data_IF_673394290387
#
_entry.id   IF_673394290387
#
_cell.length_a   1.000
_cell.length_b   1.000
_cell.length_c   1.000
_cell.angle_alpha   90.00
_cell.angle_beta   90.00
_cell.angle_gamma   90.00
#
_symmetry.space_group_name_H-M   'P 1'
#
loop_
_entity.id
_entity.type
_entity.pdbx_description
1 polymer ?
#
# COMPACT_ATOMS: atom_id res chain seq x y z
N UNK A 1 -10.49 60.74 53.02
CA UNK A 1 -10.82 59.65 51.31
C UNK A 1 -10.29 59.78 50.37
N UNK A 2 -9.01 58.64 50.85
CA UNK A 2 -8.22 58.14 49.96
C UNK A 2 -8.46 56.63 49.24
N UNK A 3 -8.79 56.80 47.86
CA UNK A 3 -8.95 55.55 47.24
C UNK A 3 -8.03 54.92 46.52
N UNK A 4 -7.81 53.97 47.22
CA UNK A 4 -6.18 53.11 46.74
C UNK A 4 -7.76 52.37 45.40
N UNK A 5 -6.75 52.19 44.33
CA UNK A 5 -6.81 51.48 43.01
C UNK A 5 -6.30 50.13 43.39
N UNK A 6 -7.46 49.40 43.23
CA UNK A 6 -7.13 47.81 43.47
C UNK A 6 -7.03 47.71 41.75
N UNK A 7 -5.85 47.63 41.36
CA UNK A 7 -4.88 46.57 39.99
C UNK A 7 -6.07 45.00 39.97
N UNK A 8 -6.62 45.29 38.66
CA UNK A 8 -7.57 43.94 38.39
C UNK A 8 -6.37 43.36 37.80
N UNK A 9 -5.65 42.72 38.40
CA UNK A 9 -4.46 41.52 37.20
C UNK A 9 -5.41 40.59 36.96
N UNK A 10 -5.93 40.96 35.38
CA UNK A 10 -6.40 39.81 34.57
C UNK A 10 -5.65 38.42 34.64
N UNK A 11 -6.32 37.77 35.48
CA UNK A 11 -5.03 36.09 35.49
C UNK A 11 -5.52 35.55 34.11
N UNK A 12 -4.53 35.54 32.98
CA UNK A 12 -4.98 35.07 31.57
C UNK A 12 -4.44 33.41 32.04
N UNK A 13 -5.49 32.99 32.36
CA UNK A 13 -5.29 31.47 32.26
C UNK A 13 -5.01 30.49 31.16
N UNK A 14 -3.68 30.72 31.11
CA UNK A 14 -2.95 29.94 29.77
C UNK A 14 -3.27 28.78 29.18
N UNK A 15 -4.27 28.35 28.78
CA UNK A 15 -4.87 26.89 28.09
C UNK A 15 -3.64 25.99 27.73
N UNK A 16 -4.13 24.83 28.71
CA UNK A 16 -2.85 23.86 28.58
C UNK A 16 -3.70 23.55 27.33
N UNK A 17 -3.07 22.80 26.10
CA UNK A 17 -3.62 21.53 25.49
C UNK A 17 -2.79 20.43 25.70
N UNK A 18 -3.79 19.54 25.36
CA UNK A 18 -4.15 18.33 25.97
C UNK A 18 -2.61 17.90 24.54
N UNK A 19 -2.11 16.76 24.93
CA UNK A 19 -0.80 15.58 23.81
C UNK A 19 -1.93 15.25 22.75
N UNK A 20 -2.99 15.60 22.58
CA UNK A 20 -3.75 15.27 21.07
C UNK A 20 -4.30 16.42 20.55
N UNK A 21 -4.48 17.28 21.02
CA UNK A 21 -4.75 18.69 20.75
C UNK A 21 -3.47 19.28 20.12
N UNK A 22 -2.30 18.95 20.36
CA UNK A 22 -0.76 19.66 19.92
C UNK A 22 -0.99 18.44 18.46
N UNK A 23 -1.18 17.30 18.62
CA UNK A 23 -0.65 16.44 17.81
C UNK A 23 -1.79 16.44 16.72
N UNK A 24 -3.07 16.84 16.73
CA UNK A 24 -3.97 17.56 15.87
C UNK A 24 -3.84 18.13 15.36
N UNK A 25 -3.27 19.97 16.36
CA UNK A 25 -2.69 20.89 15.22
C UNK A 25 -1.88 21.28 14.32
N UNK A 26 -0.72 20.01 14.40
CA UNK A 26 0.49 19.35 13.73
C UNK A 26 0.10 18.95 12.23
N UNK A 27 -0.70 17.83 12.84
CA UNK A 27 -1.29 17.28 11.53
C UNK A 27 -1.87 18.51 10.66
N UNK A 28 -2.58 19.64 11.24
CA UNK A 28 -3.60 20.77 10.37
C UNK A 28 -2.52 21.20 9.86
N UNK A 29 -1.43 21.29 10.64
CA UNK A 29 -0.50 22.54 9.79
C UNK A 29 0.24 21.73 8.42
N UNK A 30 0.39 20.26 8.61
CA UNK A 30 0.58 19.32 7.69
C UNK A 30 -0.36 19.12 6.18
N UNK A 31 -1.88 19.49 6.87
CA UNK A 31 -2.70 19.43 5.98
C UNK A 31 -2.52 20.61 4.58
N UNK A 32 -2.53 21.89 5.67
CA UNK A 32 -2.27 23.31 5.24
C UNK A 32 -1.33 23.18 3.91
N UNK A 33 -0.26 22.54 4.28
CA UNK A 33 1.00 22.79 3.45
C UNK A 33 0.88 21.86 2.15
N UNK A 34 -0.21 20.62 2.35
CA UNK A 34 -0.24 20.19 1.32
C UNK A 34 -0.84 20.56 0.38
N UNK A 35 -2.51 21.48 0.97
CA UNK A 35 -3.50 22.29 0.24
C UNK A 35 -2.64 23.42 -0.52
N UNK A 36 -1.94 24.11 -0.05
CA UNK A 36 -0.91 25.05 -0.34
C UNK A 36 -0.28 24.70 -2.11
N UNK A 37 0.21 23.42 -1.90
CA UNK A 37 1.23 23.08 -2.58
C UNK A 37 0.12 22.51 -3.74
N UNK A 38 -0.97 22.16 -3.61
CA UNK A 38 -1.79 21.70 -4.63
C UNK A 38 -2.47 22.82 -5.42
N UNK A 39 -2.21 23.93 -5.03
CA UNK A 39 -3.01 25.42 -5.38
C UNK A 39 -2.10 26.13 -5.94
N UNK A 40 -0.71 25.88 -6.03
CA UNK A 40 0.04 26.35 -6.45
C UNK A 40 1.22 25.73 -7.51
N UNK A 41 0.71 24.29 -7.92
CA UNK A 41 0.81 23.27 -9.25
C UNK A 41 0.92 23.74 -10.13
N UNK A 42 0.44 25.21 -10.68
CA UNK A 42 0.36 25.68 -12.13
C UNK A 42 1.87 26.41 -12.41
N UNK A 43 2.35 26.67 -11.20
CA UNK A 43 3.78 27.52 -11.59
C UNK A 43 5.05 27.03 -11.09
N UNK A 44 5.20 25.90 -10.69
CA UNK A 44 7.00 25.63 -10.22
C UNK A 44 7.08 23.85 -9.83
N UNK A 45 8.08 23.50 -10.52
CA UNK A 45 8.56 22.43 -10.40
C UNK A 45 9.50 22.60 -8.85
N UNK A 46 9.02 21.09 -7.92
CA UNK A 46 9.62 21.17 -6.25
C UNK A 46 10.80 22.26 -6.34
N UNK A 47 10.74 23.18 -5.80
CA UNK A 47 11.69 24.31 -5.02
C UNK A 47 12.55 23.93 -3.56
N UNK A 48 11.92 22.23 -3.56
CA UNK A 48 13.07 22.17 -2.18
C UNK A 48 14.32 21.21 -3.12
N UNK A 49 15.60 21.70 -2.73
CA UNK A 49 16.44 21.08 -3.07
C UNK A 49 16.18 19.47 -1.94
N UNK A 50 16.33 18.29 -2.62
CA UNK A 50 16.57 16.74 -2.34
C UNK A 50 17.20 16.58 -2.95
N UNK A 51 18.67 16.17 -2.21
CA UNK A 51 19.66 15.66 -2.80
C UNK A 51 19.68 13.98 -3.07
N UNK A 52 18.36 13.22 -2.13
CA UNK A 52 18.62 12.02 -2.91
C UNK A 52 17.54 11.83 -4.33
N UNK A 53 16.14 12.35 -4.30
CA UNK A 53 15.37 11.94 -5.11
C UNK A 53 14.19 13.65 -5.05
N UNK A 54 14.12 13.91 -6.31
CA UNK A 54 12.88 15.08 -6.09
C UNK A 54 12.25 14.27 -7.43
N UNK A 55 11.02 14.10 -6.87
CA UNK A 55 9.98 13.32 -8.20
C UNK A 55 9.08 14.49 -9.07
N UNK A 56 9.58 13.93 -10.42
CA UNK A 56 9.17 14.80 -11.43
C UNK A 56 8.43 13.99 -12.44
N UNK A 57 7.86 14.06 -13.28
CA UNK A 57 7.54 13.95 -14.75
C UNK A 57 5.73 13.27 -14.11
N UNK A 58 5.42 12.57 -15.61
CA UNK A 58 4.13 12.40 -15.52
C UNK A 58 3.75 10.77 -14.71
N UNK A 59 4.52 10.28 -14.44
CA UNK A 59 4.34 9.20 -13.51
C UNK A 59 3.39 9.22 -11.88
N UNK A 60 3.52 10.66 -11.69
CA UNK A 60 2.59 11.44 -10.79
C UNK A 60 1.37 11.62 -10.63
N UNK A 61 0.12 11.79 -10.30
CA UNK A 61 -0.73 12.43 -10.47
C UNK A 61 -0.44 13.98 -10.37
N UNK A 62 0.70 14.03 -9.39
CA UNK A 62 0.55 15.89 -8.91
C UNK A 62 1.92 15.11 -8.07
N UNK A 63 3.44 15.22 -8.87
CA UNK A 63 4.98 15.62 -8.61
C UNK A 63 5.33 16.42 -7.19
N UNK A 64 4.54 17.51 -7.27
CA UNK A 64 5.00 18.63 -6.49
C UNK A 64 4.61 18.26 -5.51
N UNK A 65 2.68 18.00 -5.15
CA UNK A 65 1.84 17.76 -4.22
C UNK A 65 2.67 16.39 -3.41
N UNK A 66 3.25 15.65 -4.13
CA UNK A 66 3.59 14.04 -3.66
C UNK A 66 5.23 14.41 -3.07
N UNK A 67 5.64 15.46 -3.74
CA UNK A 67 6.89 15.66 -2.49
C UNK A 67 6.76 16.12 -1.01
N UNK A 68 5.82 17.20 -1.56
CA UNK A 68 5.71 18.30 -0.23
C UNK A 68 5.09 17.26 0.78
N UNK A 69 3.85 16.26 0.96
CA UNK A 69 3.40 15.54 1.49
C UNK A 69 4.37 14.68 2.22
N UNK A 70 5.32 14.17 1.30
CA UNK A 70 6.48 13.24 1.80
C UNK A 70 7.35 14.29 2.80
N UNK A 71 7.80 15.11 3.11
CA UNK A 71 8.47 15.68 3.41
C UNK A 71 8.01 15.64 4.88
N UNK A 72 6.47 16.33 4.90
CA UNK A 72 5.65 16.69 5.92
C UNK A 72 5.51 15.39 6.21
N UNK A 73 5.65 13.99 5.74
CA UNK A 73 5.59 12.68 6.91
C UNK A 73 6.79 12.43 7.28
N UNK A 74 7.99 12.59 6.76
CA UNK A 74 9.30 11.86 7.32
C UNK A 74 9.73 13.46 8.29
N UNK A 75 9.07 14.20 8.38
CA UNK A 75 9.61 15.77 9.44
C UNK A 75 8.64 14.97 10.63
N UNK A 76 7.31 14.37 10.59
CA UNK A 76 6.69 14.62 11.26
C UNK A 76 5.96 13.27 12.14
N UNK A 77 5.51 11.93 11.27
CA UNK A 77 4.60 11.27 11.41
C UNK A 77 5.98 10.32 12.61
N UNK A 78 5.00 9.61 13.30
CA UNK A 78 4.85 8.88 14.39
C UNK A 78 4.44 7.36 14.32
N UNK A 79 4.88 6.38 14.77
CA UNK A 79 3.98 5.18 14.99
C UNK A 79 4.84 4.47 16.24
N UNK A 80 3.49 4.17 16.55
CA UNK A 80 3.41 3.50 18.12
C UNK A 80 3.13 1.82 17.48
N UNK A 81 3.90 0.73 17.88
CA UNK A 81 3.43 -0.68 17.38
C UNK A 81 3.42 -1.33 19.02
N UNK A 82 1.89 -1.65 18.81
CA UNK A 82 1.92 -2.29 20.39
C UNK A 82 2.61 -3.14 20.33
N UNK A 83 2.90 -3.85 21.79
CA UNK A 83 3.72 -5.03 22.09
C UNK A 83 3.35 -5.81 22.90
N UNK A 84 1.90 -6.21 22.32
CA UNK A 84 1.21 -7.41 22.99
C UNK A 84 1.18 -8.73 21.68
N UNK A 85 1.05 -9.80 22.06
CA UNK A 85 0.79 -10.78 21.59
C UNK A 85 2.56 -11.47 20.79
N UNK A 86 2.34 -13.26 20.61
CA UNK A 86 3.62 -13.61 20.61
C UNK A 86 3.62 -13.76 18.91
N UNK A 87 5.16 -14.43 18.41
CA UNK A 87 5.58 -14.80 17.58
C UNK A 87 4.87 -16.19 17.60
N UNK A 88 4.70 -16.89 16.35
CA UNK A 88 4.87 -16.36 15.03
C UNK A 88 3.45 -15.23 14.46
N UNK A 89 2.37 -15.18 15.16
CA UNK A 89 1.25 -14.87 14.42
C UNK A 89 1.31 -13.38 15.20
N UNK A 90 2.19 -12.90 15.81
CA UNK A 90 2.44 -11.46 16.36
C UNK A 90 3.59 -11.02 15.65
N UNK A 91 4.30 -9.91 15.70
CA UNK A 91 5.64 -9.17 15.76
C UNK A 91 6.19 -10.04 14.48
N UNK A 92 5.94 -11.11 13.84
CA UNK A 92 6.73 -11.68 12.70
C UNK A 92 5.74 -11.84 11.33
N UNK A 93 6.41 -12.50 10.51
CA UNK A 93 5.57 -12.62 9.01
C UNK A 93 6.21 -13.41 7.96
N UNK A 94 5.77 -13.79 6.70
CA UNK A 94 6.41 -14.65 6.04
C UNK A 94 7.49 -13.31 5.18
N UNK A 95 8.57 -14.02 5.05
CA UNK A 95 9.65 -12.64 4.38
C UNK A 95 10.00 -13.38 2.88
N UNK A 96 9.25 -14.48 2.14
CA UNK A 96 9.40 -14.99 1.25
C UNK A 96 7.98 -15.49 0.32
N UNK A 97 8.27 -15.98 -0.49
CA UNK A 97 7.25 -16.09 -1.42
C UNK A 97 5.96 -14.77 -1.93
N UNK A 98 4.79 -15.22 -2.25
CA UNK A 98 3.92 -14.04 -2.36
C UNK A 98 3.83 -13.37 -1.40
N UNK A 99 3.66 -13.54 -0.19
CA UNK A 99 3.50 -12.90 1.03
C UNK A 99 4.43 -12.17 1.36
N UNK A 100 5.90 -12.40 0.90
CA UNK A 100 7.12 -11.44 1.33
C UNK A 100 6.92 -10.11 2.05
N UNK A 101 6.16 -9.39 1.69
CA UNK A 101 5.99 -7.66 1.72
C UNK A 101 5.16 -7.51 3.31
N UNK A 102 4.47 -8.27 3.35
CA UNK A 102 3.94 -8.42 4.89
C UNK A 102 4.69 -8.88 6.15
N UNK A 103 5.17 -9.99 6.16
CA UNK A 103 6.24 -10.00 6.68
C UNK A 103 7.90 -9.02 7.08
N UNK A 104 7.96 -8.73 5.56
CA UNK A 104 9.10 -7.56 5.59
C UNK A 104 8.49 -6.29 6.07
N UNK A 105 7.35 -6.17 6.06
CA UNK A 105 7.07 -4.53 6.62
C UNK A 105 7.14 -4.85 8.33
N UNK A 106 6.43 -5.31 8.73
CA UNK A 106 6.10 -6.05 10.43
C UNK A 106 7.84 -5.73 10.80
N UNK A 107 8.70 -6.70 10.08
CA UNK A 107 9.71 -7.33 10.59
C UNK A 107 11.12 -5.32 10.62
N UNK A 108 10.48 -4.21 9.42
CA UNK A 108 11.08 -3.04 9.40
C UNK A 108 10.13 -2.31 10.60
N UNK A 109 9.31 -2.34 10.89
CA UNK A 109 8.19 -1.57 12.46
C UNK A 109 9.19 -2.23 13.48
N UNK A 110 9.17 -3.60 13.40
CA UNK A 110 10.22 -3.78 14.69
C UNK A 110 11.78 -3.53 14.89
N UNK A 111 12.42 -2.87 14.22
CA UNK A 111 13.40 -2.24 13.90
C UNK A 111 13.33 -0.57 14.49
N UNK A 112 14.65 -0.15 14.87
CA UNK A 112 14.83 1.03 14.93
C UNK A 112 14.66 1.46 13.90
N UNK A 113 13.85 2.65 13.96
CA UNK A 113 13.78 3.58 12.45
C UNK A 113 13.22 4.53 12.87
N UNK A 114 13.21 5.87 11.96
CA UNK A 114 12.65 7.11 12.39
C UNK A 114 11.40 7.53 12.82
N UNK A 115 10.24 6.94 12.30
CA UNK A 115 9.11 6.75 12.09
C UNK A 115 8.25 6.22 13.55
N UNK A 116 9.34 5.26 14.24
CA UNK A 116 8.93 4.38 15.22
C UNK A 116 8.73 5.56 16.52
N UNK A 117 8.24 5.20 17.26
CA UNK A 117 8.02 5.67 18.92
C UNK A 117 7.65 4.60 19.60
N UNK A 118 8.62 4.90 20.76
CA UNK A 118 7.97 4.14 22.27
C UNK A 118 7.20 4.63 22.99
N UNK A 119 7.09 6.25 23.15
CA UNK A 119 5.63 6.65 23.54
C UNK A 119 4.48 7.06 22.60
N UNK A 120 3.18 6.31 23.09
CA UNK A 120 2.21 6.11 22.00
C UNK A 120 1.64 7.46 22.60
N UNK A 121 1.96 8.95 23.11
CA UNK A 121 1.44 9.96 23.00
C UNK A 121 2.16 10.57 22.06
N UNK A 122 2.90 10.17 21.92
CA UNK A 122 3.82 11.14 20.44
C UNK A 122 2.97 10.66 19.55
N UNK A 123 2.73 9.17 19.31
CA UNK A 123 2.08 8.30 17.70
C UNK A 123 1.23 8.85 17.23
N UNK A 124 0.81 8.88 16.25
CA UNK A 124 0.15 9.50 14.86
C UNK A 124 -0.74 8.50 14.44
N UNK A 125 -0.62 7.41 14.40
CA UNK A 125 -0.93 5.78 14.01
C UNK A 125 -0.40 4.95 15.11
N UNK A 126 -1.23 4.16 14.68
CA UNK A 126 -0.96 2.89 16.36
C UNK A 126 -0.95 1.80 15.26
N UNK A 127 0.29 1.06 15.03
CA UNK A 127 0.21 -0.12 14.39
C UNK A 127 -0.21 -2.02 15.08
N UNK A 128 -1.10 -2.78 14.24
CA UNK A 128 -1.72 -3.74 14.92
C UNK A 128 -1.04 -4.86 14.25
N UNK A 129 0.66 -5.62 15.15
CA UNK A 129 1.67 -6.09 14.28
C UNK A 129 1.57 -7.67 14.26
N UNK A 130 -0.15 -7.94 13.84
CA UNK A 130 -0.63 -9.41 13.62
C UNK A 130 -0.46 -9.72 11.71
N UNK A 131 0.32 -10.91 11.86
CA UNK A 131 0.17 -11.28 10.60
C UNK A 131 -1.10 -12.51 10.10
N UNK A 132 -1.99 -12.03 9.72
CA UNK A 132 -2.92 -12.96 9.03
C UNK A 132 -2.69 -14.29 8.05
N UNK A 133 -1.10 -14.02 7.33
CA UNK A 133 -0.54 -14.83 6.50
C UNK A 133 -0.04 -16.25 7.47
N UNK A 134 0.37 -15.64 9.15
CA UNK A 134 0.75 -16.39 9.74
C UNK A 134 0.05 -16.99 10.80
N UNK A 135 -1.13 -16.40 10.98
CA UNK A 135 -2.62 -17.35 11.15
C UNK A 135 -2.87 -18.08 10.53
N UNK A 136 -3.20 -17.84 9.42
CA UNK A 136 -3.66 -19.26 8.04
C UNK A 136 -2.43 -20.06 8.14
N UNK A 137 -1.34 -20.00 8.50
CA UNK A 137 -0.08 -21.06 8.29
C UNK A 137 -0.28 -21.82 10.03
N UNK A 138 -0.95 -21.21 11.14
CA UNK A 138 -0.90 -22.27 12.17
C UNK A 138 -1.75 -22.33 12.69
N UNK A 139 -3.03 -21.94 12.69
CA UNK A 139 -4.00 -21.63 12.87
C UNK A 139 -5.65 -22.42 11.97
N UNK A 140 -5.05 -22.23 10.32
CA UNK A 140 -6.16 -22.94 9.75
C UNK A 140 -5.87 -24.53 9.59
N UNK A 141 -6.82 -25.68 9.14
CA UNK A 141 -7.20 -26.69 9.12
C UNK A 141 -7.16 -26.92 7.55
N UNK A 142 -6.34 -27.70 6.66
CA UNK A 142 -6.64 -27.54 5.32
C UNK A 142 -8.50 -28.46 5.46
N UNK A 143 -9.13 -28.19 3.92
CA UNK A 143 -10.01 -28.88 3.96
C UNK A 143 -11.30 -28.36 4.85
N UNK A 144 -10.91 -27.76 6.23
CA UNK A 144 -12.22 -27.95 7.16
C UNK A 144 -13.15 -26.31 6.77
N UNK A 145 -12.70 -25.16 5.59
CA UNK A 145 -12.98 -24.37 5.39
C UNK A 145 -13.43 -23.15 6.76
N UNK A 146 -13.16 -23.80 7.76
CA UNK A 146 -13.55 -22.95 8.83
C UNK A 146 -11.86 -21.68 9.27
N UNK A 147 -12.77 -21.10 9.33
CA UNK A 147 -11.90 -19.84 9.59
C UNK A 147 -11.38 -18.81 11.11
N UNK A 148 -12.89 -19.76 11.83
CA UNK A 148 -13.41 -18.89 12.91
C UNK A 148 -12.02 -18.31 14.09
N UNK A 149 -11.10 -19.96 14.69
CA UNK A 149 -9.71 -19.96 14.52
C UNK A 149 -9.11 -18.14 14.16
N UNK A 150 -8.58 -17.67 13.41
CA UNK A 150 -8.38 -16.97 12.68
C UNK A 150 -8.74 -15.80 13.17
N UNK A 151 -10.36 -15.69 13.02
CA UNK A 151 -11.06 -14.69 13.18
C UNK A 151 -11.13 -14.16 14.30
N UNK A 152 -11.51 -14.78 15.22
CA UNK A 152 -11.55 -15.40 16.57
C UNK A 152 -10.38 -14.46 17.26
N UNK A 153 -8.82 -14.96 16.87
CA UNK A 153 -7.79 -14.87 17.02
C UNK A 153 -7.34 -12.76 17.00
N UNK A 154 -7.55 -12.35 15.95
CA UNK A 154 -7.93 -10.81 15.91
C UNK A 154 -8.60 -10.38 16.54
N UNK A 155 -10.11 -10.69 16.51
CA UNK A 155 -10.85 -9.97 17.91
C UNK A 155 -10.54 -10.03 19.07
N UNK A 156 -10.10 -11.07 20.10
CA UNK A 156 -9.96 -11.12 21.10
C UNK A 156 -8.47 -10.02 21.28
N UNK A 157 -7.80 -9.91 19.97
CA UNK A 157 -6.40 -9.02 20.13
C UNK A 157 -6.89 -7.56 20.61
N UNK A 158 -7.60 -7.48 19.58
CA UNK A 158 -8.64 -6.29 19.48
C UNK A 158 -9.37 -5.84 20.70
N UNK A 159 -10.36 -6.37 21.33
CA UNK A 159 -11.32 -6.12 22.08
C UNK A 159 -10.64 -6.26 23.58
N UNK A 160 -9.73 -7.21 23.87
CA UNK A 160 -10.03 -8.20 25.44
C UNK A 160 -8.38 -7.64 25.61
N UNK A 161 -7.45 -7.58 24.51
CA UNK A 161 -6.14 -6.86 24.79
C UNK A 161 -5.98 -5.88 24.39
N UNK A 162 -5.77 -5.15 23.68
CA UNK A 162 -5.29 -3.81 22.94
C UNK A 162 -6.45 -2.34 23.83
N UNK A 163 -7.58 -2.99 23.49
CA UNK A 163 -8.82 -1.80 24.27
C UNK A 163 -9.04 -1.96 25.49
N UNK A 164 -8.68 -2.75 26.33
CA UNK A 164 -8.91 -2.94 27.67
C UNK A 164 -7.52 -2.58 28.20
N UNK A 165 -6.09 -2.62 27.78
CA UNK A 165 -5.08 -1.92 28.22
C UNK A 165 -4.39 -0.97 28.00
N UNK A 166 -5.13 -0.30 27.02
CA UNK A 166 -4.67 1.16 26.12
C UNK A 166 -6.02 1.93 26.04
N UNK A 167 -5.59 3.51 26.47
CA UNK A 167 -6.81 4.09 26.09
C UNK A 167 -7.14 4.43 24.50
N UNK A 168 -6.24 3.90 23.63
CA UNK A 168 -5.92 4.59 22.38
C UNK A 168 -6.73 4.51 21.15
N UNK A 169 -7.30 2.69 21.63
CA UNK A 169 -7.98 2.12 20.60
C UNK A 169 -9.55 3.47 20.89
N UNK A 170 -9.93 2.95 22.25
CA UNK A 170 -11.39 3.49 22.32
C UNK A 170 -11.27 4.96 22.11
N UNK A 171 -9.89 5.97 22.30
CA UNK A 171 -10.37 7.32 21.84
C UNK A 171 -10.89 7.66 20.43
N UNK A 172 -10.29 6.48 19.92
CA UNK A 172 -10.46 6.92 18.04
C UNK A 172 -11.40 5.46 17.75
N UNK A 173 -11.78 4.53 18.34
CA UNK A 173 -12.94 3.40 18.31
C UNK A 173 -11.94 2.96 16.86
N UNK A 174 -10.44 3.18 16.79
CA UNK A 174 -9.73 2.45 16.32
C UNK A 174 -9.01 3.52 14.58
N UNK A 175 -9.78 4.27 14.48
CA UNK A 175 -9.50 5.21 13.62
C UNK A 175 -8.12 5.78 13.02
N UNK A 176 -7.37 5.75 14.02
CA UNK A 176 -5.67 5.99 13.93
C UNK A 176 -4.91 4.89 14.02
N UNK A 177 -5.39 3.73 13.96
CA UNK A 177 -5.36 1.89 14.08
C UNK A 177 -5.36 1.63 12.72
N UNK A 178 -4.21 1.15 12.30
CA UNK A 178 -3.50 0.18 11.19
C UNK A 178 -3.22 -1.19 11.25
N UNK A 179 -4.06 -2.24 10.57
CA UNK A 179 -3.27 -3.30 10.31
C UNK A 179 -3.01 -3.43 8.76
N UNK A 180 -1.80 -4.88 8.60
CA UNK A 180 -1.21 -4.47 7.26
C UNK A 180 -1.38 -6.48 6.90
N UNK A 181 -1.93 -6.38 5.44
CA UNK A 181 -2.15 -8.07 5.26
C UNK A 181 -2.00 -8.02 3.70
N UNK A 182 -1.42 -9.25 3.54
CA UNK A 182 -1.06 -9.56 1.77
C UNK A 182 -2.02 -11.09 1.54
N UNK A 183 -2.38 -11.47 2.75
CA UNK A 183 -3.43 -12.62 2.68
C UNK A 183 -4.33 -12.16 2.01
N UNK A 184 -4.87 -13.28 1.10
CA UNK A 184 -6.67 -12.91 0.61
C UNK A 184 -8.10 -12.94 1.81
N UNK A 185 -7.53 -13.59 2.94
CA UNK A 185 -8.21 -13.33 4.43
C UNK A 185 -7.85 -12.44 4.84
N UNK A 186 -7.45 -11.14 4.44
CA UNK A 186 -7.23 -9.84 5.42
C UNK A 186 -8.43 -8.94 5.58
N UNK A 187 -9.04 -8.79 4.35
CA UNK A 187 -10.60 -8.25 4.35
C UNK A 187 -11.28 -9.11 5.40
N UNK A 188 -11.49 -10.70 5.17
CA UNK A 188 -12.43 -11.27 5.89
C UNK A 188 -12.21 -11.05 7.50
N UNK A 189 -10.54 -11.07 7.71
CA UNK A 189 -10.48 -11.09 9.11
C UNK A 189 -10.98 -9.49 9.65
N UNK A 190 -10.56 -8.75 8.98
CA UNK A 190 -10.81 -7.29 9.42
C UNK A 190 -12.52 -7.10 9.83
N UNK A 191 -13.27 -7.51 8.71
CA UNK A 191 -14.69 -7.29 8.50
C UNK A 191 -15.31 -8.39 10.00
N UNK A 192 -14.35 -9.07 10.48
CA UNK A 192 -14.82 -10.29 12.04
C UNK A 192 -14.84 -9.13 13.18
N UNK A 193 -13.61 -7.35 13.11
CA UNK A 193 -13.10 -7.06 13.92
C UNK A 193 -14.08 -5.57 13.72
N UNK A 194 -15.50 -5.20 14.31
CA UNK A 194 -16.20 -4.26 13.93
C UNK A 194 -15.46 -2.54 13.86
N UNK A 195 -14.37 -2.35 15.06
CA UNK A 195 -14.32 -1.01 14.35
C UNK A 195 -12.64 -0.68 13.70
N UNK A 196 -12.31 -2.20 13.36
CA UNK A 196 -11.14 -2.28 12.55
C UNK A 196 -11.94 -2.17 10.84
N UNK A 197 -12.34 -3.09 10.80
CA UNK A 197 -13.38 -2.41 9.42
C UNK A 197 -13.80 -1.48 8.87
N UNK A 198 -14.31 -0.79 10.15
CA UNK A 198 -15.28 0.42 9.82
C UNK A 198 -14.60 1.69 9.82
N UNK A 199 -13.76 1.66 10.30
CA UNK A 199 -12.78 2.87 11.62
C UNK A 199 -11.40 3.03 10.89
N UNK A 200 -10.65 1.90 10.98
CA UNK A 200 -9.39 1.73 11.31
C UNK A 200 -8.31 1.95 9.48
N UNK A 201 -7.58 1.84 9.68
CA UNK A 201 -7.28 2.34 8.34
C UNK A 201 -6.28 0.77 7.80
N UNK A 202 -6.93 -0.14 6.61
CA UNK A 202 -6.61 -1.55 6.70
C UNK A 202 -5.83 -1.49 5.08
N UNK A 203 -4.37 -1.39 5.63
CA UNK A 203 -3.24 -1.99 3.92
C UNK A 203 -3.42 -3.33 4.05
N UNK A 204 -3.67 -3.52 2.62
CA UNK A 204 -4.26 -4.23 1.96
C UNK A 204 -3.14 -4.73 0.47
N UNK A 205 -2.84 -6.23 0.48
CA UNK A 205 -2.34 -6.56 -0.96
C UNK A 205 -4.18 -6.89 -1.64
N UNK A 206 -5.15 -7.75 -1.32
CA UNK A 206 -6.19 -7.56 -1.44
C UNK A 206 -7.34 -6.31 -1.67
N UNK A 207 -6.84 -5.56 -2.28
CA UNK A 207 -7.56 -3.76 -2.40
C UNK A 207 -8.69 -3.74 -3.69
N UNK A 208 -9.15 -4.61 -3.28
CA UNK A 208 -10.68 -5.03 -3.75
C UNK A 208 -12.27 -3.76 -3.91
N UNK A 209 -12.34 -3.21 -4.14
CA UNK A 209 -13.68 -2.47 -3.74
C UNK A 209 -14.87 -2.93 -3.58
N UNK A 210 -15.18 -4.03 -4.76
CA UNK A 210 -16.53 -4.79 -4.47
C UNK A 210 -16.54 -5.61 -3.00
N UNK A 211 -15.36 -5.71 -2.37
CA UNK A 211 -15.45 -6.66 -0.84
C UNK A 211 -15.11 -5.75 0.15
N UNK A 212 -15.46 -4.16 -0.12
CA UNK A 212 -15.60 -3.07 0.87
C UNK A 212 -14.29 -2.77 1.43
N UNK A 213 -13.38 -2.60 0.23
CA UNK A 213 -11.94 -2.01 -0.08
C UNK A 213 -12.15 -0.34 -0.08
N UNK A 214 -12.27 0.40 0.87
CA UNK A 214 -12.20 2.16 0.42
C UNK A 214 -11.12 2.64 0.41
N UNK A 215 -10.83 3.43 -0.82
CA UNK A 215 -9.49 3.74 -0.83
C UNK A 215 -9.11 5.15 -0.14
N UNK A 216 -10.71 5.62 0.68
CA UNK A 216 -10.41 6.84 1.09
C UNK A 216 -9.70 6.53 2.77
N UNK A 217 -9.66 5.47 2.78
CA UNK A 217 -9.79 4.81 4.57
C UNK A 217 -8.49 3.65 4.38
N UNK A 218 -8.57 3.11 3.42
CA UNK A 218 -8.12 1.72 3.68
C UNK A 218 -7.00 2.25 2.02
N UNK A 219 -5.43 1.87 2.28
CA UNK A 219 -4.35 1.50 1.28
C UNK A 219 -4.21 0.37 0.62
N UNK A 220 -3.76 0.13 -0.49
CA UNK A 220 -3.34 -0.73 -1.41
C UNK A 220 -2.05 -0.46 -1.01
N UNK A 221 -1.90 -2.00 -1.01
CA UNK A 221 -0.17 -2.43 -0.66
C UNK A 221 0.10 -3.31 -1.38
N UNK A 222 1.50 -3.24 -2.32
CA UNK A 222 1.90 -4.21 -3.62
C UNK A 222 2.27 -5.28 -2.69
N UNK A 223 2.08 -6.79 -3.69
CA UNK A 223 2.22 -8.40 -3.49
C UNK A 223 3.69 -8.33 -4.35
N UNK A 224 4.60 -8.47 -3.17
CA UNK A 224 5.74 -8.88 -3.80
C UNK A 224 5.78 -10.23 -3.76
N UNK A 225 6.63 -10.98 -4.68
CA UNK A 225 6.87 -12.39 -4.59
C UNK A 225 8.43 -12.64 -4.53
N UNK A 226 9.12 -12.60 -3.17
CA UNK A 226 10.28 -12.83 -3.25
C UNK A 226 10.61 -14.88 -3.02
N UNK A 227 10.79 -15.13 -3.92
CA UNK A 227 10.95 -16.69 -4.04
C UNK A 227 11.39 -17.16 -2.98
N UNK A 228 13.09 -16.61 -2.94
CA UNK A 228 13.71 -17.33 -1.56
C UNK A 228 14.45 -16.36 -0.87
N UNK A 229 13.35 -15.17 -0.50
CA UNK A 229 13.74 -14.07 0.39
C UNK A 229 14.90 -12.90 -0.32
N UNK A 230 15.44 -13.71 -1.27
CA UNK A 230 16.34 -12.11 -2.05
C UNK A 230 16.40 -11.41 -2.62
N UNK A 231 16.97 -10.41 -2.37
CA UNK A 231 16.33 -8.76 -3.05
C UNK A 231 17.59 -7.96 -4.01
N UNK A 232 18.36 -9.09 -4.37
CA UNK A 232 19.40 -8.88 -5.51
C UNK A 232 19.07 -9.46 -6.90
N UNK A 233 18.91 -8.56 -7.83
CA UNK A 233 18.55 -8.95 -9.11
C UNK A 233 16.85 -8.84 -9.51
N UNK A 234 16.54 -8.42 -8.24
CA UNK A 234 15.00 -8.41 -9.05
C UNK A 234 14.77 -7.38 -9.99
N UNK A 235 15.38 -6.58 -10.58
CA UNK A 235 15.42 -5.47 -12.02
C UNK A 235 16.02 -5.94 -12.75
N UNK A 236 15.10 -6.29 -14.09
CA UNK A 236 16.19 -6.10 -15.07
C UNK A 236 15.57 -6.25 -16.58
N UNK A 237 15.37 -5.26 -17.23
CA UNK A 237 14.57 -5.36 -18.04
C UNK A 237 15.53 -5.60 -19.75
N UNK A 238 14.63 -5.88 -20.79
CA UNK A 238 15.62 -5.46 -22.43
C UNK A 238 15.14 -4.24 -22.96
N UNK A 239 15.84 -3.45 -23.85
CA UNK A 239 15.47 -2.21 -23.98
C UNK A 239 14.54 -2.59 -25.16
N UNK A 240 13.09 -1.46 -25.59
CA UNK A 240 12.29 -1.54 -26.17
C UNK A 240 12.08 -2.39 -27.86
N UNK A 241 13.52 -1.85 -28.28
CA UNK A 241 13.94 -2.24 -29.58
C UNK A 241 14.18 -3.99 -29.80
N UNK A 242 14.34 -4.73 -28.38
CA UNK A 242 14.55 -6.07 -28.31
C UNK A 242 13.53 -6.64 -27.77
N UNK A 243 12.65 -6.11 -27.53
CA UNK A 243 11.18 -6.88 -26.78
C UNK A 243 10.52 -7.29 -28.22
N UNK A 244 10.48 -8.88 -28.73
CA UNK A 244 10.00 -9.24 -29.40
C UNK A 244 8.71 -10.47 -29.78
N UNK A 245 7.87 -10.23 -28.04
CA UNK A 245 6.93 -10.74 -27.97
C UNK A 245 5.98 -9.30 -27.46
N UNK A 246 4.89 -9.72 -28.00
CA UNK A 246 3.91 -8.68 -28.61
C UNK A 246 3.05 -8.41 -26.41
N UNK A 247 2.68 -9.86 -25.93
CA UNK A 247 2.26 -10.12 -24.30
C UNK A 247 2.41 -11.22 -24.29
N UNK A 248 2.60 -11.42 -22.90
CA UNK A 248 2.76 -12.43 -22.00
C UNK A 248 2.12 -12.64 -20.81
N UNK A 249 1.53 -13.82 -20.68
CA UNK A 249 1.00 -14.55 -19.70
C UNK A 249 1.84 -15.94 -19.33
N UNK A 250 1.35 -16.23 -18.02
CA UNK A 250 2.00 -17.69 -17.19
C UNK A 250 1.43 -17.62 -16.01
N UNK A 251 0.33 -18.59 -15.58
CA UNK A 251 -0.22 -18.79 -14.44
C UNK A 251 -1.58 -20.35 -14.62
N UNK A 252 -1.97 -20.60 -13.40
CA UNK A 252 -2.57 -21.80 -13.36
C UNK A 252 -4.08 -20.98 -13.18
N UNK A 253 -5.66 -21.76 -13.80
CA UNK A 253 -6.47 -21.77 -13.34
C UNK A 253 -6.69 -21.31 -12.03
N UNK A 254 -7.10 -19.78 -12.10
CA UNK A 254 -7.20 -19.43 -10.69
C UNK A 254 -8.37 -17.97 -10.54
N UNK A 255 -9.29 -17.93 -10.57
CA UNK A 255 -10.63 -17.50 -10.57
C UNK A 255 -10.62 -17.06 -11.87
N UNK A 256 -12.13 -16.86 -12.26
CA UNK A 256 -12.93 -16.66 -13.52
C UNK A 256 -12.26 -15.49 -14.60
N UNK A 257 -11.56 -14.63 -14.19
CA UNK A 257 -10.52 -13.68 -15.54
C UNK A 257 -9.47 -14.79 -15.86
N UNK A 258 -8.98 -15.66 -15.20
CA UNK A 258 -7.65 -16.16 -15.80
C UNK A 258 -8.20 -17.41 -16.71
N UNK A 259 -9.40 -18.28 -16.32
CA UNK A 259 -10.35 -19.30 -17.40
C UNK A 259 -10.84 -18.63 -18.40
N UNK A 260 -11.21 -16.96 -18.50
CA UNK A 260 -11.47 -16.59 -19.82
C UNK A 260 -10.20 -16.14 -20.28
N UNK A 261 -9.04 -15.76 -20.05
CA UNK A 261 -7.54 -15.25 -20.26
C UNK A 261 -7.07 -16.86 -21.08
N UNK A 262 -6.97 -17.75 -20.43
CA UNK A 262 -7.05 -19.34 -21.07
C UNK A 262 -7.80 -19.69 -22.34
N UNK A 263 -8.50 -19.67 -21.75
CA UNK A 263 -9.88 -20.14 -22.64
C UNK A 263 -9.47 -19.36 -24.14
N UNK A 264 -9.01 -18.25 -23.93
CA UNK A 264 -9.37 -17.19 -25.48
C UNK A 264 -7.66 -17.20 -26.27
N UNK A 265 -6.53 -17.09 -25.24
CA UNK A 265 -5.65 -17.26 -25.95
C UNK A 265 -4.30 -18.19 -25.77
N UNK A 266 -4.49 -19.08 -24.60
CA UNK A 266 -3.39 -19.89 -24.85
C UNK A 266 -3.26 -20.57 -25.72
N UNK A 267 -1.91 -20.70 -25.86
CA UNK A 267 -1.15 -21.71 -27.70
C UNK A 267 -2.15 -21.27 -28.74
N UNK A 268 -2.80 -20.17 -28.99
CA UNK A 268 -3.62 -19.30 -29.94
C UNK A 268 -3.22 -18.65 -31.27
N UNK A 269 -2.11 -17.80 -30.58
CA UNK A 269 -1.02 -16.89 -30.85
C UNK A 269 0.15 -16.32 -31.07
N UNK A 270 1.22 -16.13 -32.08
CA UNK A 270 2.73 -16.23 -31.56
C UNK A 270 2.78 -15.16 -31.01
N UNK A 271 2.50 -14.21 -30.95
CA UNK A 271 2.89 -12.22 -30.18
C UNK A 271 2.07 -12.22 -29.35
N UNK A 272 1.02 -13.32 -28.88
CA UNK A 272 0.07 -13.02 -27.33
C UNK A 272 0.54 -14.28 -27.06
N UNK A 273 1.35 -14.36 -26.00
CA UNK A 273 1.81 -15.70 -25.57
C UNK A 273 1.50 -16.32 -24.16
N UNK A 274 0.82 -17.15 -24.03
CA UNK A 274 0.01 -17.39 -22.80
C UNK A 274 -0.26 -19.21 -22.87
N UNK A 275 0.22 -19.01 -21.07
CA UNK A 275 0.79 -20.48 -20.49
C UNK A 275 -0.77 -20.81 -19.58
N UNK A 276 -0.27 -22.04 -19.50
CA UNK A 276 -0.79 -22.71 -17.80
C UNK A 276 -0.06 -23.38 -17.54
N UNK A 277 1.35 -22.54 -16.84
CA UNK A 277 2.49 -22.57 -16.46
C UNK A 277 3.28 -23.05 -17.78
N UNK A 278 4.58 -22.45 -17.54
CA UNK A 278 5.31 -22.40 -17.80
C UNK A 278 6.20 -23.72 -18.47
N UNK A 279 6.92 -24.58 -19.17
CA UNK A 279 7.67 -25.33 -19.77
C UNK A 279 8.64 -25.28 -19.02
N UNK A 280 9.63 -26.48 -18.64
CA UNK A 280 10.51 -26.34 -17.90
C UNK A 280 11.96 -25.75 -18.45
N UNK A 281 11.81 -25.71 -19.95
CA UNK A 281 13.16 -25.24 -20.74
C UNK A 281 12.40 -23.49 -20.65
N UNK A 282 11.64 -22.90 -20.46
CA UNK A 282 11.20 -22.23 -20.98
C UNK A 282 11.05 -20.91 -19.83
N UNK A 283 12.38 -20.06 -19.03
CA UNK A 283 12.66 -19.20 -18.45
C UNK A 283 11.34 -18.10 -18.20
N UNK A 284 10.58 -17.64 -17.02
CA UNK A 284 9.66 -17.12 -17.11
C UNK A 284 9.86 -15.58 -16.87
N UNK A 285 11.49 -15.71 -16.47
CA UNK A 285 11.83 -13.67 -16.30
C UNK A 285 12.66 -13.49 -17.32
N UNK A 286 12.83 -14.67 -18.56
CA UNK A 286 13.11 -14.25 -19.65
C UNK A 286 11.92 -13.94 -21.13
N UNK A 287 10.75 -14.68 -20.76
CA UNK A 287 9.51 -14.30 -21.56
C UNK A 287 9.20 -13.03 -20.97
N UNK A 288 9.09 -12.72 -19.81
CA UNK A 288 8.69 -11.11 -19.07
C UNK A 288 9.86 -10.18 -20.00
N UNK A 289 11.09 -9.94 -19.37
CA UNK A 289 12.00 -9.18 -20.44
C UNK A 289 11.89 -9.21 -21.97
N UNK A 290 11.46 -10.44 -22.38
CA UNK A 290 11.25 -10.08 -24.02
C UNK A 290 9.65 -9.61 -24.36
N UNK A 291 8.86 -9.42 -23.41
CA UNK A 291 7.96 -9.06 -23.50
C UNK A 291 7.04 -7.53 -23.52
N UNK A 292 6.74 -6.83 -24.32
CA UNK A 292 6.19 -5.65 -24.13
C UNK A 292 5.17 -5.46 -23.43
N UNK A 293 4.39 -6.19 -23.39
CA UNK A 293 3.26 -5.89 -22.17
C UNK A 293 3.12 -7.27 -21.45
N UNK A 294 2.86 -7.57 -19.94
CA UNK A 294 2.67 -8.17 -19.39
C UNK A 294 1.25 -8.52 -18.57
N UNK A 295 0.55 -9.44 -19.31
CA UNK A 295 -0.81 -9.56 -18.94
C UNK A 295 -1.02 -9.85 -17.15
N UNK A 296 -1.80 -9.09 -16.29
CA UNK A 296 -1.70 -9.10 -15.13
C UNK A 296 -3.47 -9.36 -14.91
N UNK A 297 -4.51 -10.77 -15.31
CA UNK A 297 -5.32 -11.00 -14.50
C UNK A 297 -6.07 -11.10 -13.30
N UNK A 298 -6.15 -10.64 -12.51
CA UNK A 298 -6.76 -11.32 -11.27
C UNK A 298 -7.11 -12.43 -11.32
N UNK A 299 -6.85 -12.71 -9.82
CA UNK A 299 -7.21 -14.34 -9.30
C UNK A 299 -8.32 -14.44 -8.86
N UNK A 300 -8.41 -15.32 -7.89
CA UNK A 300 -9.73 -15.09 -6.86
C UNK A 300 -9.52 -14.01 -6.17
N UNK A 301 -8.59 -13.56 -5.39
CA UNK A 301 -7.96 -11.64 -5.50
C UNK A 301 -7.62 -11.18 -6.57
N UNK A 302 -7.73 -9.80 -6.21
CA UNK A 302 -7.75 -9.04 -6.88
C UNK A 302 -6.26 -8.25 -7.42
N UNK A 303 -5.40 -9.01 -6.47
CA UNK A 303 -3.79 -8.97 -6.14
C UNK A 303 -3.16 -9.85 -6.75
N UNK A 304 -1.48 -9.17 -7.63
CA UNK A 304 -1.23 -10.21 -8.07
C UNK A 304 0.52 -9.73 -7.97
N UNK A 305 1.42 -10.61 -7.87
CA UNK A 305 2.84 -10.74 -7.49
C UNK A 305 3.53 -10.26 -8.91
N UNK A 306 2.72 -10.55 -10.15
CA UNK A 306 2.60 -10.38 -11.40
C UNK A 306 2.94 -8.82 -11.95
N UNK A 307 2.31 -8.02 -11.14
CA UNK A 307 2.51 -6.44 -11.46
C UNK A 307 3.49 -6.31 -11.32
N UNK A 308 4.28 -6.42 -9.82
CA UNK A 308 5.39 -5.65 -9.40
C UNK A 308 6.03 -6.82 -10.16
N UNK A 309 6.78 -7.86 -10.70
CA UNK A 309 7.30 -8.66 -11.37
C UNK A 309 7.46 -7.90 -12.98
N UNK A 310 5.75 -7.92 -13.35
CA UNK A 310 6.44 -6.88 -14.67
C UNK A 310 6.88 -5.40 -14.32
N UNK A 311 6.90 -4.70 -13.80
CA UNK A 311 7.58 -3.46 -13.32
C UNK A 311 8.91 -3.58 -13.21
N UNK A 312 9.29 -4.69 -12.61
CA UNK A 312 10.99 -5.33 -12.40
C UNK A 312 11.24 -5.74 -13.72
N UNK A 313 10.46 -6.37 -14.70
CA UNK A 313 11.00 -6.46 -15.76
C UNK A 313 11.05 -5.20 -16.89
N UNK A 314 10.43 -4.71 -16.54
CA UNK A 314 10.44 -3.24 -17.38
C UNK A 314 9.46 -3.44 -18.68
N UNK A 315 8.21 -4.24 -17.96
CA UNK A 315 7.45 -4.95 -18.77
C UNK A 315 5.49 -4.05 -18.97
N UNK A 316 5.40 -3.48 -19.63
CA UNK A 316 4.27 -2.98 -19.75
C UNK A 316 3.16 -3.42 -18.63
N UNK A 317 2.78 -3.16 -17.75
CA UNK A 317 1.77 -3.75 -16.94
C UNK A 317 0.16 -3.99 -17.84
N UNK A 318 -0.13 -4.79 -18.00
CA UNK A 318 -1.30 -4.91 -18.39
C UNK A 318 -3.08 -5.54 -17.55
N UNK A 319 -3.14 -4.79 -16.65
CA UNK A 319 -4.37 -4.80 -15.41
C UNK A 319 -5.59 -5.82 -16.20
N UNK A 320 -6.18 -6.49 -15.46
CA UNK A 320 -7.64 -6.70 -16.32
C UNK A 320 -8.08 -7.26 -15.07
N UNK A 321 -8.86 -6.32 -14.47
CA UNK A 321 -9.19 -7.58 -13.03
C UNK A 321 -10.55 -5.97 -12.88
N UNK A 322 -11.67 -6.52 -12.38
CA UNK A 322 -12.49 -5.40 -11.77
C UNK A 322 -12.36 -5.29 -10.23
N UNK A 323 -12.69 -3.63 -10.18
CA UNK A 323 -12.73 -3.16 -8.79
C UNK A 323 -11.46 -3.23 -8.22
N UNK A 324 -10.29 -3.24 -8.43
CA UNK A 324 -8.86 -3.06 -8.38
C UNK A 324 -8.19 -2.03 -7.92
N UNK A 325 -7.78 -1.62 -7.46
CA UNK A 325 -7.25 -0.20 -6.78
C UNK A 325 -5.72 -0.25 -6.25
N UNK A 326 -5.03 -0.44 -7.77
CA UNK A 326 -3.84 -0.55 -7.56
C UNK A 326 -2.72 0.14 -6.52
N UNK A 327 -1.51 -0.59 -5.98
CA UNK A 327 -0.63 0.29 -5.22
C UNK A 327 -0.12 1.46 -5.27
N UNK A 328 -0.11 2.48 -4.09
CA UNK A 328 0.57 3.62 -4.83
C UNK A 328 -0.55 5.06 -5.52
N UNK A 329 -2.18 4.64 -5.23
CA UNK A 329 -2.89 5.40 -6.75
C UNK A 329 -3.30 6.36 -6.09
N UNK A 330 -3.01 6.83 -4.65
CA UNK A 330 -2.81 8.22 -4.67
C UNK A 330 -1.93 9.20 -4.91
N UNK A 331 -0.95 9.01 -5.01
CA UNK A 331 0.23 9.78 -6.41
C UNK A 331 0.68 9.04 -7.51
N UNK A 332 0.80 7.49 -7.73
CA UNK A 332 1.39 7.09 -8.72
C UNK A 332 0.23 7.19 -9.84
N UNK A 333 0.11 7.89 -11.01
CA UNK A 333 -0.56 8.07 -12.16
C UNK A 333 -0.75 6.28 -13.24
N UNK A 334 -1.05 5.67 -12.62
CA UNK A 334 -1.06 4.24 -13.19
C UNK A 334 -1.24 4.17 -14.60
N UNK A 335 -2.11 4.78 -15.62
CA UNK A 335 -2.55 5.02 -16.48
C UNK A 335 -1.29 5.80 -17.81
N UNK A 336 -0.68 6.34 -17.25
CA UNK A 336 0.92 6.43 -17.67
C UNK A 336 1.84 5.93 -17.70
N UNK A 337 1.50 4.09 -17.05
CA UNK A 337 2.90 3.34 -17.74
C UNK A 337 2.12 2.07 -17.89
N UNK A 338 1.08 2.15 -17.42
CA UNK A 338 -0.07 0.34 -17.30
C UNK A 338 -1.31 0.79 -18.37
N UNK A 339 -1.53 -0.71 -18.85
CA UNK A 339 -2.84 -0.29 -19.55
C UNK A 339 -4.31 -1.41 -19.14
N UNK A 340 -5.34 -0.34 -18.60
CA UNK A 340 -6.70 -1.15 -18.30
C UNK A 340 -6.91 -2.06 -19.28
N UNK A 341 -7.38 -3.31 -18.87
CA UNK A 341 -8.19 -3.82 -19.63
C UNK A 341 -9.38 -4.30 -19.48
N UNK A 342 -10.49 -3.96 -19.38
CA UNK A 342 -12.01 -4.63 -19.31
C UNK A 342 -11.97 -6.29 -19.18
N UNK A 343 -12.97 -6.77 -18.46
CA UNK A 343 -12.77 -8.81 -18.64
C UNK A 343 -12.97 -8.56 -19.77
N UNK A 344 -14.45 -8.09 -20.19
CA UNK A 344 -14.88 -8.43 -21.60
C UNK A 344 -14.22 -8.07 -22.87
N UNK A 345 -13.35 -7.26 -22.48
CA UNK A 345 -12.35 -6.77 -23.69
C UNK A 345 -11.30 -8.16 -23.56
N UNK A 346 -10.88 -9.12 -22.71
CA UNK A 346 -10.09 -10.42 -23.40
C UNK A 346 -9.56 -10.51 -24.46
N UNK A 347 -11.01 -10.74 -25.41
CA UNK A 347 -10.82 -11.80 -26.57
C UNK A 347 -10.03 -10.16 -27.83
N UNK A 348 -10.63 -9.41 -27.34
CA UNK A 348 -9.74 -7.91 -28.33
C UNK A 348 -8.56 -7.90 -28.10
N UNK A 349 -7.60 -8.50 -26.75
CA UNK A 349 -6.62 -7.96 -26.28
C UNK A 349 -5.69 -7.71 -27.48
N UNK A 350 -5.09 -8.49 -28.55
CA UNK A 350 -4.20 -7.84 -29.78
C UNK A 350 -4.80 -6.81 -30.07
N UNK A 351 -5.93 -6.37 -30.70
CA UNK A 351 -6.36 -5.52 -31.35
C UNK A 351 -5.76 -4.11 -30.22
N UNK A 352 -6.57 -4.03 -28.71
CA UNK A 352 -6.15 -2.83 -28.00
C UNK A 352 -4.59 -2.80 -27.72
N UNK A 353 -4.17 -3.86 -27.79
CA UNK A 353 -2.01 -3.57 -27.40
C UNK A 353 -1.56 -3.49 -28.65
N UNK A 354 -1.75 -3.45 -30.39
CA UNK A 354 -1.20 -2.86 -31.01
C UNK A 354 -1.85 -1.92 -32.13
N UNK A 355 -3.35 -1.02 -31.08
CA UNK A 355 -3.18 0.52 -31.20
C UNK A 355 -2.36 1.16 -30.76
N UNK A 356 -1.47 0.81 -29.90
CA UNK A 356 -0.52 1.34 -28.94
C UNK A 356 -0.02 2.04 -29.75
N UNK A 357 0.28 3.24 -30.24
CA UNK A 357 1.88 3.55 -31.25
C UNK A 357 3.20 3.19 -30.23
N UNK A 358 4.15 3.14 -31.29
CA UNK A 358 5.54 2.76 -30.98
C UNK A 358 6.19 3.89 -29.78
N UNK A 359 5.82 5.07 -29.99
CA UNK A 359 6.50 6.30 -29.62
C UNK A 359 5.67 6.18 -27.78
N UNK A 360 4.43 5.60 -28.19
CA UNK A 360 3.52 5.73 -26.50
C UNK A 360 4.02 4.42 -26.12
N UNK A 361 4.51 3.58 -25.97
CA UNK A 361 4.80 2.31 -25.67
C UNK A 361 6.50 2.39 -25.06
N UNK A 362 7.49 3.15 -26.07
CA UNK A 362 8.48 3.25 -25.69
C UNK A 362 8.48 4.43 -24.65
N UNK A 363 7.53 5.68 -24.32
CA UNK A 363 7.33 6.34 -23.13
C UNK A 363 6.12 5.68 -22.04
N UNK A 364 5.90 4.67 -22.06
CA UNK A 364 5.17 3.93 -21.15
C UNK A 364 6.15 3.23 -20.44
N UNK A 365 6.89 2.26 -21.40
CA UNK A 365 8.29 1.67 -20.83
C UNK A 365 9.16 2.21 -19.67
N UNK A 366 9.49 3.57 -20.45
CA UNK A 366 10.36 4.00 -19.75
C UNK A 366 9.71 4.83 -18.33
N UNK A 367 8.52 5.08 -18.45
CA UNK A 367 8.13 5.35 -17.11
C UNK A 367 7.47 4.03 -16.06
N UNK A 368 7.66 2.76 -17.09
CA UNK A 368 7.72 1.81 -16.37
C UNK A 368 8.96 1.55 -15.02
N UNK A 369 10.53 2.04 -16.02
CA UNK A 369 11.18 1.96 -15.17
C UNK A 369 11.67 3.13 -14.01
N UNK A 370 10.75 4.22 -14.57
CA UNK A 370 10.85 5.00 -13.55
C UNK A 370 10.22 4.84 -12.17
N UNK A 371 8.88 4.30 -11.99
CA UNK A 371 8.00 3.66 -11.14
C UNK A 371 8.63 2.74 -10.56
N UNK A 372 9.79 2.02 -10.82
CA UNK A 372 10.71 0.60 -10.00
C UNK A 372 10.69 0.67 -8.75
N UNK A 373 11.34 2.23 -8.67
CA UNK A 373 11.97 2.89 -6.99
C UNK A 373 10.94 2.58 -6.39
N UNK A 374 9.81 2.69 -6.39
CA UNK A 374 8.80 2.89 -5.12
C UNK A 374 8.44 1.48 -4.89
N UNK A 375 8.34 0.40 -6.24
CA UNK A 375 8.70 -1.15 -5.97
C UNK A 375 9.46 -2.16 -4.82
N UNK A 376 10.49 -1.73 -5.13
CA UNK A 376 12.32 -1.86 -4.78
C UNK A 376 11.76 -2.08 -3.44
N UNK A 377 12.31 -3.80 -2.81
CA UNK A 377 12.25 -3.88 -1.54
C UNK A 377 13.84 -3.92 -1.30
N UNK A 378 14.19 -2.75 -0.16
CA UNK A 378 15.83 -2.90 0.25
C UNK A 378 16.17 -3.50 1.67
N UNK A 379 17.00 -4.21 1.93
CA UNK A 379 17.40 -4.86 3.10
C UNK A 379 17.23 -3.44 4.51
N UNK A 380 17.94 -2.84 4.43
CA UNK A 380 17.54 -1.04 4.86
C UNK A 380 16.46 -0.19 4.48
N UNK A 381 15.70 -0.09 4.60
CA UNK A 381 14.41 0.96 3.60
C UNK A 381 15.54 2.35 3.36
N UNK A 382 14.98 2.59 1.97
CA UNK A 382 16.13 3.62 1.26
C UNK A 382 14.34 4.39 1.05
N UNK A 383 14.58 5.66 1.12
CA UNK A 383 13.67 7.21 1.05
C UNK A 383 12.79 6.90 -0.76
N UNK A 384 11.20 7.04 -0.69
CA UNK A 384 11.01 6.45 -2.11
C UNK A 384 10.54 5.12 -2.12
N UNK A 385 11.03 3.75 -1.63
CA UNK A 385 11.15 2.78 -1.72
C UNK A 385 9.77 1.82 -1.53
N UNK A 386 9.35 1.17 -1.61
CA UNK A 386 8.09 0.30 -1.10
C UNK A 386 7.86 0.46 0.32
N UNK A 387 8.91 0.74 1.19
CA UNK A 387 8.35 0.68 2.81
C UNK A 387 8.03 2.27 2.71
N UNK A 388 8.65 3.28 2.36
CA UNK A 388 8.52 4.50 2.55
C UNK A 388 7.08 5.15 1.39
N UNK A 389 6.95 4.22 0.80
CA UNK A 389 5.89 4.67 0.01
C UNK A 389 4.39 3.94 0.74
N UNK A 390 4.42 3.24 1.65
CA UNK A 390 3.48 2.31 2.54
C UNK A 390 2.82 3.29 3.49
N UNK A 391 4.38 4.20 3.84
CA UNK A 391 3.85 4.66 5.13
C UNK A 391 3.47 5.91 5.15
N UNK A 392 3.37 6.86 3.70
CA UNK A 392 3.10 7.29 3.08
C UNK A 392 1.35 7.59 2.39
N UNK A 393 1.59 6.19 1.99
CA UNK A 393 0.09 6.08 1.85
C UNK A 393 -1.00 5.77 3.52
N UNK A 394 -0.53 5.21 4.33
CA UNK A 394 -1.00 5.26 5.76
C UNK A 394 -0.81 7.01 6.45
N UNK A 395 0.36 7.45 5.95
CA UNK A 395 0.01 8.69 6.43
C UNK A 395 -1.14 9.46 5.68
N UNK A 396 -1.26 9.62 4.37
CA UNK A 396 -2.42 9.89 4.17
C UNK A 396 -3.93 9.99 4.66
N UNK A 397 -3.96 8.87 5.26
CA UNK A 397 -5.59 8.90 5.51
C UNK A 397 -5.55 8.80 7.43
N UNK A 398 -4.27 9.00 7.89
CA UNK A 398 -3.76 9.65 8.95
C UNK A 398 -4.66 11.10 8.44
N UNK A 399 -3.92 11.70 7.67
CA UNK A 399 -4.64 13.07 7.42
C UNK A 399 -6.21 13.34 6.92
N UNK A 400 -6.46 12.41 7.00
CA UNK A 400 -8.35 12.21 6.36
C UNK A 400 -8.95 12.24 7.44
N UNK A 401 -8.31 12.34 8.62
CA UNK A 401 -9.20 12.35 10.18
C UNK A 401 -9.32 13.00 10.76
N UNK A 402 -9.57 14.12 11.91
CA UNK A 402 -9.78 14.34 13.33
C UNK A 402 -10.24 13.83 14.37
N UNK A 403 -9.26 13.51 15.45
CA UNK A 403 -9.53 13.01 16.54
C UNK A 403 -9.76 14.18 17.43
N UNK A 404 -10.84 13.63 18.48
CA UNK A 404 -11.00 14.92 19.62
C UNK A 404 -11.33 14.12 20.88
N UNK A 405 -10.97 14.45 22.06
CA UNK A 405 -10.77 14.14 23.38
C UNK A 405 -12.11 14.60 23.60
N UNK A 406 -13.04 13.14 23.39
CA UNK A 406 -14.13 13.17 23.76
C UNK A 406 -14.80 13.07 25.52
N UNK A 407 -14.06 13.82 26.49
CA UNK A 407 -13.64 14.03 27.80
C UNK A 407 -13.85 15.47 27.87
N UNK A 408 -14.20 16.66 27.41
CA UNK A 408 -14.37 17.77 27.47
C UNK A 408 -15.40 18.48 27.00
N UNK A 409 -16.69 17.84 26.75
CA UNK A 409 -17.95 18.19 26.64
C UNK A 409 -18.81 18.48 27.57
N UNK A 410 -18.69 17.96 28.58
CA UNK A 410 -19.22 18.33 30.18
C UNK A 410 -17.97 18.67 30.95
N UNK A 411 -18.16 19.96 31.01
CA UNK A 411 -17.65 20.74 32.35
C UNK A 411 -18.05 22.30 32.55
#
# INVERSE_FOLDING_TARGET
MQVNPKKDEEVVEKIKFSKLERLEADLARARAIIREATLNYGNQTSVHEDPDYIPQGDIYHNAYVFHRSFFEMEKTFKIFVYKEGDPPMFHDGPCKSIYSTEGRFIHQMEKENKFRTYDPDEAHVYFLPFSVAKMVQYLYVPDSHDSEGIKQTALDYVNNIIAQKYPYWNRSLGADHFMLSCHDWGPLVSFHVPNLYNNSIRVLCNANTSEGFDPSRDASFPEINLKTGDIIGLVGGKPPSNRTILAFFSGGLHGYIRSILLEHWKDKDNDIRVYNGLPKEISYHDMMNNSKFCICPSGYEVASPRIVEAIYAECVPVLISDHYVPPFSDVLNWDSFSVQVPVSDIPNLKRILMAITEDRYVNMQKRVKEVQRHFIVNGTPKRFDVFYMTLHSIWLRRLNIRIHDRLKRYS
#
